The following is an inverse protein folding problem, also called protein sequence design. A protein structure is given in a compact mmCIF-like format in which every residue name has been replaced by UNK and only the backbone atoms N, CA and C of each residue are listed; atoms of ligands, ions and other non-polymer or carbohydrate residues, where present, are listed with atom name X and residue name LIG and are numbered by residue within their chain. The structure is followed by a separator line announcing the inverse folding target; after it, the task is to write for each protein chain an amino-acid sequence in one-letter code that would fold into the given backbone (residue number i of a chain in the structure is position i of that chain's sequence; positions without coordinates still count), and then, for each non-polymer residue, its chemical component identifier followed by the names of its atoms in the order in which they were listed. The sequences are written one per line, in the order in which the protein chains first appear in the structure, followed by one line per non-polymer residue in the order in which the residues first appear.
data_IF_681710286720
#
_entry.id   IF_681710286720
#
_cell.length_a   1.000
_cell.length_b   1.000
_cell.length_c   1.000
_cell.angle_alpha   90.00
_cell.angle_beta   90.00
_cell.angle_gamma   90.00
#
_symmetry.space_group_name_H-M   'P 1'
#
loop_
_entity.id
_entity.type
_entity.pdbx_description
1 polymer ?
#
# COMPACT_ATOMS: atom_id res chain seq x y z
N UNK A 1 -17.66 -33.40 -9.86
CA UNK A 1 -17.60 -32.17 -10.32
C UNK A 1 -16.80 -31.45 -11.48
N UNK A 2 -17.04 -31.04 -12.46
CA UNK A 2 -16.12 -31.12 -13.54
C UNK A 2 -16.17 -29.86 -14.04
N UNK A 3 -15.29 -28.72 -14.52
CA UNK A 3 -15.31 -27.67 -15.35
C UNK A 3 -14.23 -27.42 -15.60
N UNK A 4 -14.24 -26.20 -16.92
CA UNK A 4 -12.72 -25.91 -17.48
C UNK A 4 -12.86 -24.43 -17.56
N UNK A 5 -11.36 -23.83 -16.96
CA UNK A 5 -11.50 -22.28 -17.11
C UNK A 5 -10.33 -22.58 -17.86
N UNK A 6 -9.36 -21.25 -18.59
CA UNK A 6 -8.07 -20.82 -18.61
C UNK A 6 -7.01 -20.28 -17.82
N UNK A 7 -6.33 -21.18 -18.51
CA UNK A 7 -4.66 -21.27 -17.84
C UNK A 7 -3.95 -19.82 -17.17
N UNK A 8 -3.89 -19.11 -18.04
CA UNK A 8 -3.24 -17.90 -17.76
C UNK A 8 -4.53 -17.09 -16.49
N UNK A 9 -5.97 -17.02 -17.22
CA UNK A 9 -6.88 -16.30 -16.41
C UNK A 9 -6.74 -16.73 -14.94
N UNK A 10 -6.73 -18.54 -14.45
CA UNK A 10 -6.46 -18.71 -13.63
C UNK A 10 -4.83 -18.32 -13.06
N UNK A 11 -4.20 -18.52 -13.34
CA UNK A 11 -3.08 -18.52 -13.19
C UNK A 11 -2.58 -17.32 -12.81
N UNK A 12 -3.33 -15.71 -13.15
CA UNK A 12 -3.33 -14.12 -12.80
C UNK A 12 -4.16 -14.24 -11.61
N UNK A 13 -5.18 -14.66 -11.60
CA UNK A 13 -6.35 -14.90 -10.15
C UNK A 13 -5.41 -15.41 -9.04
N UNK A 14 -4.51 -16.76 -9.27
CA UNK A 14 -4.21 -17.11 -8.27
C UNK A 14 -3.08 -16.22 -7.77
N UNK A 15 -2.33 -15.67 -8.57
CA UNK A 15 -0.70 -14.78 -8.03
C UNK A 15 -1.57 -13.43 -7.34
N UNK A 16 -2.18 -13.13 -7.69
CA UNK A 16 -3.00 -12.03 -6.89
C UNK A 16 -3.55 -12.47 -5.84
N UNK A 17 -4.46 -13.37 -5.37
CA UNK A 17 -4.85 -13.88 -4.25
C UNK A 17 -3.74 -14.23 -3.19
N UNK A 18 -2.77 -14.96 -3.80
CA UNK A 18 -1.68 -15.29 -2.94
C UNK A 18 -1.17 -14.32 -2.34
N UNK A 19 -1.05 -13.37 -2.37
CA UNK A 19 -0.47 -12.03 -2.08
C UNK A 19 -0.86 -11.93 -0.72
N UNK A 20 -2.51 -12.48 -0.44
CA UNK A 20 -2.66 -12.51 1.22
C UNK A 20 -2.34 -13.22 2.22
N UNK A 21 -1.97 -14.57 1.42
CA UNK A 21 -1.52 -15.84 2.20
C UNK A 21 -0.23 -15.49 2.96
N UNK A 22 -0.21 -15.29 4.64
CA UNK A 22 1.03 -15.40 5.42
C UNK A 22 2.27 -16.42 4.82
N UNK A 23 3.25 -16.61 5.10
CA UNK A 23 4.18 -17.04 5.65
C UNK A 23 3.78 -17.93 6.64
N UNK A 24 3.41 -17.86 7.41
CA UNK A 24 3.12 -18.41 8.78
C UNK A 24 1.07 -18.16 9.31
N UNK A 25 0.45 -18.97 8.56
CA UNK A 25 -0.85 -19.02 8.86
C UNK A 25 -0.95 -19.74 10.45
N UNK A 26 -2.55 -18.99 11.43
CA UNK A 26 -2.60 -19.77 12.59
C UNK A 26 -3.47 -20.61 12.38
N UNK A 27 -3.82 -21.35 11.21
CA UNK A 27 -4.43 -22.14 10.77
C UNK A 27 -4.39 -22.93 9.31
N UNK A 28 -3.82 -24.07 9.53
CA UNK A 28 -2.93 -24.36 8.32
C UNK A 28 -4.03 -24.74 6.88
N UNK A 29 -5.48 -24.69 6.99
CA UNK A 29 -6.18 -24.71 5.70
C UNK A 29 -6.37 -23.02 5.36
N UNK A 30 -6.13 -21.81 5.75
CA UNK A 30 -5.43 -20.61 5.15
C UNK A 30 -4.14 -20.60 3.98
N UNK A 31 -3.34 -22.06 3.91
CA UNK A 31 -2.41 -22.23 3.14
C UNK A 31 -3.11 -22.66 1.86
N UNK A 32 -4.24 -22.49 1.86
CA UNK A 32 -5.29 -23.42 0.81
C UNK A 32 -5.68 -22.10 0.36
N UNK A 33 -6.27 -22.00 -1.28
CA UNK A 33 -7.39 -21.06 -1.94
C UNK A 33 -8.93 -21.82 -1.55
N UNK A 34 -9.86 -21.35 -0.94
CA UNK A 34 -11.26 -21.80 -0.98
C UNK A 34 -11.69 -21.45 -2.73
N UNK A 35 -11.94 -22.39 -3.12
CA UNK A 35 -12.57 -22.50 -4.87
C UNK A 35 -14.09 -22.76 -4.56
N UNK A 36 -14.91 -22.10 -5.14
CA UNK A 36 -16.46 -22.06 -5.09
C UNK A 36 -16.67 -22.38 -6.10
N UNK A 37 -17.39 -22.96 -6.64
CA UNK A 37 -18.53 -23.46 -8.25
C UNK A 37 -19.56 -23.64 -8.32
N UNK A 38 -19.95 -22.28 -9.24
CA UNK A 38 -21.91 -22.17 -9.05
C UNK A 38 -22.50 -21.07 -9.82
N UNK A 39 -23.22 -21.69 -10.36
CA UNK A 39 -24.24 -20.44 -11.61
C UNK A 39 -23.15 -20.70 -13.06
N UNK A 40 -22.11 -21.81 -12.92
CA UNK A 40 -21.09 -21.22 -14.64
C UNK A 40 -19.96 -20.20 -13.88
N UNK A 41 -19.48 -19.81 -12.88
CA UNK A 41 -18.44 -18.76 -12.00
C UNK A 41 -17.80 -19.64 -11.01
N UNK A 42 -16.60 -19.49 -11.17
CA UNK A 42 -15.65 -19.76 -9.77
C UNK A 42 -15.42 -19.02 -9.28
N UNK A 43 -15.91 -18.65 -7.87
CA UNK A 43 -15.30 -17.71 -7.37
C UNK A 43 -13.65 -18.32 -6.11
N UNK A 44 -12.82 -18.02 -6.11
CA UNK A 44 -11.30 -18.17 -5.18
C UNK A 44 -11.57 -17.06 -4.28
N UNK A 45 -11.13 -18.33 -3.02
CA UNK A 45 -10.96 -16.88 -2.14
C UNK A 45 -9.57 -16.98 -1.30
N UNK A 46 -9.25 -16.25 -0.84
CA UNK A 46 -7.31 -16.85 -0.08
C UNK A 46 -7.74 -15.80 1.15
N UNK A 47 -7.55 -16.17 2.27
CA UNK A 47 -6.74 -15.67 4.14
C UNK A 47 -5.72 -15.57 4.54
N UNK A 48 -5.56 -15.01 5.22
CA UNK A 48 -4.17 -15.06 6.20
C UNK A 48 -5.24 -14.78 7.93
N UNK A 49 -6.73 -14.77 8.07
CA UNK A 49 -7.44 -14.58 8.95
C UNK A 49 -7.80 -12.65 9.57
N UNK A 50 -7.03 -12.30 9.15
CA UNK A 50 -7.50 -10.97 8.99
C UNK A 50 -7.57 -9.95 7.47
N UNK A 51 -7.48 -10.60 7.01
CA UNK A 51 -7.60 -10.08 5.20
C UNK A 51 -8.32 -11.24 4.60
N UNK A 52 -9.05 -11.10 3.82
CA UNK A 52 -9.74 -11.92 2.91
C UNK A 52 -10.20 -11.08 1.37
N UNK A 53 -9.28 -12.12 0.65
CA UNK A 53 -9.76 -11.78 -0.48
C UNK A 53 -10.39 -12.51 -1.74
N UNK A 54 -11.44 -12.13 -2.33
CA UNK A 54 -12.61 -13.32 -3.20
C UNK A 54 -12.53 -12.52 -4.73
N UNK A 55 -12.24 -12.93 -5.76
CA UNK A 55 -12.22 -12.67 -6.57
C UNK A 55 -13.02 -14.47 -7.37
N UNK A 56 -13.71 -13.69 -8.36
CA UNK A 56 -14.31 -14.53 -9.25
C UNK A 56 -13.73 -14.80 -10.81
N UNK A 57 -14.03 -15.90 -11.82
CA UNK A 57 -13.74 -16.05 -12.90
C UNK A 57 -15.03 -17.05 -13.54
N UNK A 58 -15.68 -16.39 -14.52
CA UNK A 58 -16.06 -17.12 -15.65
C UNK A 58 -15.83 -18.81 -16.38
N UNK A 59 -16.54 -19.77 -15.73
CA UNK A 59 -16.15 -21.01 -16.30
C UNK A 59 -16.67 -20.78 -17.96
N UNK A 60 -15.55 -22.01 -18.75
CA UNK A 60 -16.46 -22.24 -20.27
C UNK A 60 -17.36 -23.55 -20.51
N UNK A 61 -17.08 -24.00 -19.06
CA UNK A 61 -17.88 -25.11 -19.04
C UNK A 61 -17.81 -25.88 -17.93
N UNK A 62 -19.11 -26.41 -17.10
CA UNK A 62 -18.89 -27.17 -16.08
C UNK A 62 -20.40 -27.89 -16.31
N UNK A 63 -20.21 -28.71 -15.01
CA UNK A 63 -20.88 -29.87 -14.61
C UNK A 63 -20.95 -30.32 -13.15
N UNK A 64 -22.29 -29.59 -12.50
CA UNK A 64 -22.03 -29.97 -11.05
C UNK A 64 -21.52 -28.59 -10.37
N UNK A 65 -21.47 -28.57 -8.85
CA UNK A 65 -21.55 -27.30 -8.35
C UNK A 65 -20.75 -28.05 -7.03
N UNK A 66 -19.91 -27.14 -6.32
CA UNK A 66 -19.83 -27.04 -4.83
C UNK A 66 -18.62 -26.59 -4.86
N UNK A 67 -17.67 -26.80 -3.53
CA UNK A 67 -16.40 -26.05 -2.86
C UNK A 67 -15.22 -26.94 -2.24
N UNK A 68 -13.80 -26.72 -2.04
CA UNK A 68 -13.16 -27.84 -1.82
C UNK A 68 -11.61 -26.76 -1.63
N UNK A 69 -10.91 -26.70 -0.80
CA UNK A 69 -9.86 -25.90 -0.62
C UNK A 69 -8.43 -26.59 -1.65
N UNK A 70 -7.67 -25.84 -2.19
CA UNK A 70 -6.37 -26.10 -3.42
C UNK A 70 -5.35 -25.61 -2.18
N UNK A 71 -4.16 -26.17 -2.03
CA UNK A 71 -3.08 -26.12 -1.54
C UNK A 71 -2.80 -25.03 -2.52
N UNK A 72 -1.60 -23.88 -2.29
CA UNK A 72 -1.52 -23.12 -3.15
C UNK A 72 -0.10 -22.89 -4.03
N UNK A 73 0.84 -23.64 -2.77
CA UNK A 73 1.80 -23.65 -3.77
C UNK A 73 2.09 -24.98 -4.73
N UNK A 74 1.25 -25.71 -4.34
CA UNK A 74 1.30 -27.11 -5.59
C UNK A 74 0.43 -26.54 -6.99
N UNK A 75 -0.83 -25.48 -6.47
CA UNK A 75 -1.47 -25.19 -7.62
C UNK A 75 -0.52 -23.87 -8.57
N UNK A 76 -0.22 -22.76 -8.06
CA UNK A 76 0.49 -21.82 -8.56
C UNK A 76 1.74 -22.51 -9.03
N UNK A 77 2.94 -23.64 -8.36
CA UNK A 77 4.12 -23.98 -9.35
C UNK A 77 3.60 -25.33 -10.73
N UNK A 78 2.59 -25.78 -10.45
CA UNK A 78 1.97 -26.82 -11.61
C UNK A 78 1.34 -25.31 -12.95
N UNK A 79 0.73 -23.98 -12.66
CA UNK A 79 0.49 -23.21 -13.52
C UNK A 79 1.75 -22.57 -13.99
N UNK A 80 2.59 -22.47 -13.30
CA UNK A 80 4.18 -21.39 -13.81
C UNK A 80 4.69 -21.53 -15.17
N UNK A 81 4.44 -22.75 -15.44
CA UNK A 81 4.63 -23.05 -16.77
C UNK A 81 4.10 -23.32 -17.99
N UNK A 82 2.63 -23.18 -17.59
CA UNK A 82 1.49 -23.79 -18.86
C UNK A 82 1.52 -22.16 -19.63
N UNK A 83 1.69 -22.87 -20.86
CA UNK A 83 0.77 -21.47 -21.38
C UNK A 83 -0.34 -21.09 -21.87
N UNK A 84 -1.17 -20.47 -22.27
CA UNK A 84 -2.42 -20.29 -22.25
C UNK A 84 -3.35 -21.04 -22.96
N UNK A 85 -4.24 -21.60 -22.60
CA UNK A 85 -5.05 -23.18 -22.81
C UNK A 85 -5.38 -23.32 -22.18
N UNK A 86 -7.05 -24.30 -22.15
CA UNK A 86 -8.11 -24.80 -21.21
C UNK A 86 -7.22 -25.56 -20.66
N UNK A 87 -7.76 -25.28 -19.54
CA UNK A 87 -7.79 -26.45 -18.19
C UNK A 87 -9.20 -27.13 -17.85
N UNK A 88 -9.30 -28.54 -17.59
CA UNK A 88 -10.43 -29.05 -17.41
C UNK A 88 -10.05 -30.38 -15.97
N UNK A 89 -10.41 -29.21 -15.38
CA UNK A 89 -10.83 -29.76 -13.75
C UNK A 89 -11.55 -30.93 -13.40
N UNK A 90 -11.19 -31.75 -12.78
CA UNK A 90 -11.90 -33.63 -12.47
C UNK A 90 -12.10 -33.25 -11.08
N UNK A 91 -13.08 -32.69 -9.89
CA UNK A 91 -12.70 -32.63 -8.34
C UNK A 91 -13.85 -33.59 -7.92
N UNK A 92 -13.28 -35.07 -6.88
CA UNK A 92 -14.02 -35.50 -6.35
C UNK A 92 -13.67 -35.06 -5.07
N UNK A 93 -15.03 -34.69 -4.16
CA UNK A 93 -15.26 -33.89 -3.12
C UNK A 93 -15.94 -34.97 -1.87
N UNK A 94 -16.35 -35.90 -2.52
CA UNK A 94 -16.91 -36.82 -1.11
C UNK A 94 -16.37 -37.46 -0.09
N UNK A 95 -14.98 -37.17 0.50
CA UNK A 95 -14.07 -37.51 1.36
C UNK A 95 -13.78 -36.21 2.52
N UNK A 96 -13.00 -36.85 2.99
CA UNK A 96 -11.99 -35.39 4.11
C UNK A 96 -10.95 -35.31 2.89
N UNK A 97 -10.37 -35.75 2.14
CA UNK A 97 -9.72 -35.52 1.06
C UNK A 97 -10.25 -35.52 -0.35
N UNK A 98 -10.05 -34.09 -0.85
CA UNK A 98 -10.65 -33.84 -2.57
C UNK A 98 -9.50 -34.52 -3.04
N UNK A 99 -9.59 -35.54 -3.92
CA UNK A 99 -9.24 -35.69 -5.10
C UNK A 99 -8.83 -34.66 -6.47
N UNK A 100 -8.21 -33.69 -6.83
CA UNK A 100 -8.03 -32.88 -8.06
C UNK A 100 -7.49 -33.68 -8.95
N UNK A 101 -8.10 -33.55 -10.12
CA UNK A 101 -7.23 -33.78 -11.50
C UNK A 101 -7.70 -32.54 -12.80
N UNK A 102 -6.17 -32.27 -12.93
CA UNK A 102 -6.76 -30.95 -14.11
C UNK A 102 -5.80 -31.51 -15.44
N UNK A 103 -6.60 -31.75 -16.12
CA UNK A 103 -6.25 -32.49 -18.08
C UNK A 103 -5.60 -31.03 -18.35
N UNK A 104 -4.55 -30.89 -19.22
CA UNK A 104 -4.70 -30.14 -19.84
C UNK A 104 -4.02 -30.43 -21.47
N UNK A 105 -3.49 -29.66 -22.16
CA UNK A 105 -3.38 -30.34 -23.66
C UNK A 105 -2.11 -31.54 -23.72
N UNK A 106 -0.94 -31.40 -23.39
CA UNK A 106 -0.31 -32.37 -23.13
C UNK A 106 0.10 -33.39 -22.00
N UNK A 107 -0.56 -33.28 -20.70
CA UNK A 107 -0.86 -33.87 -20.19
C UNK A 107 -2.09 -33.37 -18.69
N UNK A 108 -1.59 -34.05 -17.66
CA UNK A 108 -2.11 -34.03 -16.46
C UNK A 108 -1.22 -33.61 -15.56
N UNK A 109 -2.09 -33.20 -14.06
CA UNK A 109 -2.05 -33.23 -12.87
C UNK A 109 -2.90 -33.89 -11.93
N UNK A 110 -2.51 -34.88 -11.34
CA UNK A 110 -2.95 -35.05 -10.27
C UNK A 110 -2.54 -34.57 -8.71
N UNK A 111 -3.33 -33.71 -7.75
CA UNK A 111 -3.17 -34.11 -6.30
C UNK A 111 -4.38 -33.70 -5.13
N UNK A 112 -3.98 -33.08 -3.87
CA UNK A 112 -5.05 -34.15 -3.03
C UNK A 112 -5.48 -32.36 -2.23
N UNK A 113 -6.35 -31.83 -2.41
CA UNK A 113 -6.81 -30.73 -1.95
C UNK A 113 -7.81 -31.11 -0.86
N UNK A 114 -8.16 -30.07 0.49
CA UNK A 114 -8.81 -30.72 1.28
C UNK A 114 -10.56 -29.90 1.49
N UNK A 115 -11.19 -30.66 2.32
CA UNK A 115 -12.62 -30.31 2.40
C UNK A 115 -12.65 -28.61 3.33
N UNK A 116 -13.86 -27.38 2.54
CA UNK A 116 -14.18 -26.80 2.49
C UNK A 116 -14.53 -26.65 4.33
N UNK A 117 -15.18 -27.53 4.56
CA UNK A 117 -15.67 -27.29 6.21
C UNK A 117 -15.09 -26.28 6.88
N UNK A 118 -13.30 -26.97 6.73
CA UNK A 118 -12.84 -25.97 8.15
C UNK A 118 -12.33 -24.21 7.77
N UNK A 119 -12.56 -24.65 6.52
CA UNK A 119 -12.52 -22.77 5.54
C UNK A 119 -13.33 -21.57 6.55
N UNK A 120 -12.70 -20.90 7.32
CA UNK A 120 -13.31 -19.49 8.02
C UNK A 120 -13.89 -18.52 7.24
N UNK A 121 -15.08 -18.70 7.26
CA UNK A 121 -16.54 -18.24 6.53
C UNK A 121 -16.52 -16.56 7.29
N UNK A 122 -15.99 -15.91 5.93
CA UNK A 122 -16.40 -13.85 6.42
C UNK A 122 -17.68 -13.54 6.43
N UNK A 123 -18.01 -12.93 7.72
CA UNK A 123 -19.45 -12.41 7.95
C UNK A 123 -19.64 -11.00 6.86
N UNK A 124 -20.76 -11.08 6.61
CA UNK A 124 -21.26 -9.64 5.46
C UNK A 124 -21.32 -8.67 6.67
N UNK A 125 -20.99 -7.26 5.89
CA UNK A 125 -20.74 -6.26 7.24
C UNK A 125 -22.43 -5.88 7.49
N UNK A 126 -22.28 -5.44 8.66
CA UNK A 126 -23.77 -4.71 8.85
C UNK A 126 -23.79 -3.63 8.13
N UNK A 127 -25.24 -3.70 7.90
CA UNK A 127 -26.15 -2.43 6.77
C UNK A 127 -25.63 -1.42 7.47
N UNK A 128 -25.35 -0.79 8.64
CA UNK A 128 -25.15 0.26 9.44
C UNK A 128 -23.77 1.03 9.20
N UNK A 129 -23.05 0.52 8.10
CA UNK A 129 -22.23 0.85 8.11
C UNK A 129 -21.53 2.00 6.82
N UNK A 130 -20.27 2.90 6.95
CA UNK A 130 -20.29 4.08 5.92
C UNK A 130 -19.91 3.49 4.51
N UNK A 131 -20.25 4.31 3.56
CA UNK A 131 -19.98 3.85 2.39
C UNK A 131 -19.42 4.89 1.65
N UNK A 132 -18.39 4.79 0.89
CA UNK A 132 -17.54 6.37 0.35
C UNK A 132 -17.23 5.13 -1.40
N UNK A 133 -17.28 6.13 -2.64
CA UNK A 133 -16.46 5.66 -3.57
C UNK A 133 -15.58 6.24 -4.25
N UNK A 134 -14.36 5.82 -4.10
CA UNK A 134 -13.35 6.08 -4.51
C UNK A 134 -12.48 5.76 -5.79
N UNK A 135 -12.15 7.00 -6.41
CA UNK A 135 -11.65 6.44 -7.93
C UNK A 135 -10.37 5.23 -7.93
N UNK A 136 -10.14 4.72 -8.41
CA UNK A 136 -9.08 3.37 -8.25
C UNK A 136 -7.98 3.89 -8.43
N UNK A 137 -7.77 4.91 -9.55
CA UNK A 137 -6.29 5.61 -9.29
C UNK A 137 -6.00 6.63 -8.50
N UNK A 138 -7.11 7.45 -7.84
CA UNK A 138 -6.41 8.19 -7.05
C UNK A 138 -6.61 6.98 -5.78
N UNK A 139 -7.18 6.16 -5.15
CA UNK A 139 -6.84 5.51 -4.00
C UNK A 139 -5.45 4.49 -4.54
N UNK A 140 -5.09 4.26 -5.46
CA UNK A 140 -3.66 3.35 -5.54
C UNK A 140 -2.13 4.89 -5.29
N UNK A 141 -2.97 5.62 -5.75
CA UNK A 141 -1.99 6.69 -6.27
C UNK A 141 -1.49 7.55 -4.33
N UNK A 142 -2.40 7.85 -3.81
CA UNK A 142 -2.26 8.40 -2.34
C UNK A 142 -1.93 7.05 -1.21
N UNK A 143 -2.84 5.66 -1.64
CA UNK A 143 -1.65 4.74 -0.87
C UNK A 143 -0.33 4.56 -0.96
N UNK A 144 0.09 4.48 -2.48
CA UNK A 144 1.51 4.80 -2.54
C UNK A 144 2.49 5.55 -1.92
N UNK A 145 1.66 6.87 -2.26
CA UNK A 145 2.13 7.79 -1.62
C UNK A 145 2.48 8.11 0.33
N UNK A 146 1.85 7.37 0.90
CA UNK A 146 1.40 6.94 2.30
C UNK A 146 2.12 5.72 2.76
N UNK A 147 1.96 4.82 2.44
CA UNK A 147 2.30 3.55 2.91
C UNK A 147 4.37 3.61 3.45
N UNK A 148 4.75 4.41 3.14
CA UNK A 148 6.24 4.75 3.29
C UNK A 148 6.35 5.41 4.93
N UNK A 149 5.43 6.34 5.15
CA UNK A 149 5.09 6.91 6.29
C UNK A 149 4.35 6.37 7.40
N UNK A 150 3.92 4.86 7.32
CA UNK A 150 3.06 4.31 8.00
C UNK A 150 4.53 3.94 9.37
N UNK A 151 4.38 3.78 10.61
CA UNK A 151 5.01 3.20 11.69
C UNK A 151 5.24 1.62 11.52
N UNK A 152 5.68 1.09 12.14
CA UNK A 152 6.17 -0.23 12.55
C UNK A 152 6.43 -0.15 14.33
N UNK A 153 5.30 -0.21 14.81
CA UNK A 153 5.05 0.44 16.63
C UNK A 153 4.22 -0.41 17.32
N UNK A 154 4.91 -1.09 18.14
CA UNK A 154 3.40 -2.23 18.86
C UNK A 154 2.93 -1.43 19.93
N UNK A 155 3.88 -0.34 20.60
CA UNK A 155 3.23 0.68 21.35
C UNK A 155 2.31 1.75 20.71
N UNK A 156 2.12 1.99 19.41
CA UNK A 156 1.50 2.91 18.80
C UNK A 156 0.69 2.43 18.07
N UNK A 157 0.08 1.67 18.27
CA UNK A 157 -0.82 0.64 17.07
C UNK A 157 -1.33 1.66 15.94
N UNK A 158 -1.93 2.61 16.29
CA UNK A 158 -2.58 3.57 15.63
C UNK A 158 -2.26 4.00 14.24
N UNK A 159 -1.09 3.98 14.34
CA UNK A 159 0.38 4.98 13.40
C UNK A 159 0.89 3.45 12.58
N UNK A 160 0.25 2.59 12.90
CA UNK A 160 0.83 1.26 11.94
C UNK A 160 0.00 1.62 10.38
N UNK A 161 -0.98 1.67 9.77
CA UNK A 161 -2.20 1.96 9.27
C UNK A 161 -2.19 3.69 8.47
N UNK A 162 -2.74 3.72 8.01
CA UNK A 162 -3.29 4.82 6.89
C UNK A 162 -4.42 5.06 6.95
N UNK A 163 -4.46 6.40 7.68
CA UNK A 163 -5.87 7.00 8.38
C UNK A 163 -6.54 7.88 6.95
N UNK A 164 -7.93 7.55 7.13
CA UNK A 164 -8.89 7.83 6.05
C UNK A 164 -9.50 8.78 7.10
N UNK A 165 -9.60 10.47 6.53
CA UNK A 165 -10.04 11.46 7.35
C UNK A 165 -11.62 12.18 6.77
N UNK A 166 -12.82 11.68 6.41
CA UNK A 166 -13.91 12.13 5.57
C UNK A 166 -14.30 13.92 6.14
N UNK A 167 -14.55 14.88 5.54
CA UNK A 167 -15.16 15.87 6.07
C UNK A 167 -16.21 16.08 5.16
N UNK A 168 -16.53 17.26 5.38
CA UNK A 168 -17.36 17.92 4.74
C UNK A 168 -16.82 18.76 3.54
N UNK A 169 -15.48 19.30 3.65
CA UNK A 169 -14.53 19.93 2.76
C UNK A 169 -13.83 18.93 2.02
N UNK A 170 -13.40 17.81 2.70
CA UNK A 170 -12.30 16.82 1.81
C UNK A 170 -12.50 15.24 2.73
N UNK A 171 -11.36 14.73 1.41
CA UNK A 171 -10.96 13.34 2.23
C UNK A 171 -9.20 13.80 2.57
N UNK A 172 -8.62 13.38 3.46
CA UNK A 172 -7.70 13.42 3.95
C UNK A 172 -7.07 12.10 4.05
N UNK A 173 -6.39 11.77 3.25
CA UNK A 173 -5.27 10.46 3.32
C UNK A 173 -3.89 10.68 4.51
N UNK A 174 -3.63 10.21 5.27
CA UNK A 174 -2.80 10.45 6.71
C UNK A 174 -2.25 9.26 6.76
N UNK A 175 -0.69 9.44 6.66
CA UNK A 175 0.15 8.35 7.34
C UNK A 175 1.77 9.01 8.27
N UNK A 176 1.86 8.78 9.36
CA UNK A 176 2.93 9.03 10.08
C UNK A 176 3.75 7.80 11.16
N UNK A 177 4.77 8.00 11.60
CA UNK A 177 5.62 7.31 12.16
C UNK A 177 6.20 7.98 13.01
N UNK A 178 5.58 9.81 13.21
CA UNK A 178 6.24 10.74 14.50
C UNK A 178 7.32 11.34 13.95
N UNK A 179 8.01 10.53 12.93
CA UNK A 179 9.48 11.51 12.39
C UNK A 179 9.12 12.41 10.86
N UNK A 180 8.40 11.53 10.34
CA UNK A 180 7.81 12.01 8.92
C UNK A 180 6.25 11.97 8.97
N UNK A 181 5.67 12.55 8.17
CA UNK A 181 4.13 12.47 8.20
C UNK A 181 3.70 13.08 6.65
N UNK A 182 3.33 12.17 5.74
CA UNK A 182 2.39 12.23 4.57
C UNK A 182 0.99 12.87 4.77
N UNK A 183 -0.22 13.94 4.11
CA UNK A 183 -0.91 14.17 4.26
C UNK A 183 -0.98 14.43 2.66
N UNK A 184 -2.45 13.73 2.28
CA UNK A 184 -2.73 14.58 0.69
C UNK A 184 -4.41 14.54 1.05
N UNK A 185 -4.75 15.57 0.80
CA UNK A 185 -6.21 15.96 0.80
C UNK A 185 -6.82 15.69 -0.81
N UNK A 186 -7.72 15.28 -1.08
CA UNK A 186 -8.53 15.91 -2.50
C UNK A 186 -9.91 16.21 -1.79
N UNK A 187 -10.22 17.20 -2.74
CA UNK A 187 -11.13 18.27 -2.48
C UNK A 187 -12.64 17.66 -3.20
N UNK A 188 -12.87 16.64 -3.97
CA UNK A 188 -13.61 16.36 -4.93
C UNK A 188 -14.41 14.90 -4.16
N UNK A 189 -14.02 14.33 -3.03
CA UNK A 189 -14.35 13.13 -1.83
C UNK A 189 -14.76 14.49 -1.19
N UNK A 190 -16.20 14.30 -0.41
CA UNK A 190 -16.83 14.66 0.29
C UNK A 190 -17.94 13.81 0.94
N UNK A 191 -18.18 13.86 2.57
CA UNK A 191 -19.08 13.57 2.70
C UNK A 191 -20.10 14.66 4.66
N UNK A 192 -21.17 14.69 4.19
CA UNK A 192 -22.28 15.38 4.94
C UNK A 192 -21.79 15.07 6.50
N UNK A 193 -21.67 13.59 6.76
CA UNK A 193 -21.45 12.85 7.76
C UNK A 193 -19.76 12.96 8.14
N UNK A 194 -19.28 13.48 8.95
CA UNK A 194 -17.73 13.08 9.31
C UNK A 194 -17.28 11.47 9.63
N UNK A 195 -16.80 10.78 8.80
CA UNK A 195 -16.45 9.39 9.53
C UNK A 195 -15.13 9.25 8.65
N UNK A 196 -14.52 8.46 9.87
CA UNK A 196 -13.23 8.36 9.66
C UNK A 196 -12.50 6.31 9.71
N UNK A 197 -11.47 5.67 9.23
CA UNK A 197 -10.50 4.76 9.06
C UNK A 197 -9.78 4.54 9.36
N UNK A 198 -8.96 3.65 9.92
CA UNK A 198 -7.48 3.67 9.83
C UNK A 198 -7.45 2.37 8.88
N UNK A 199 -6.41 2.24 7.99
CA UNK A 199 -6.31 0.88 7.48
C UNK A 199 -5.05 0.69 7.37
N UNK A 200 -4.68 -0.97 7.89
CA UNK A 200 -3.49 -1.32 8.31
C UNK A 200 -2.49 -1.19 6.89
N UNK A 201 -1.18 -1.78 7.08
CA UNK A 201 -0.05 -1.30 6.61
C UNK A 201 -0.28 -2.63 5.19
N UNK A 202 -0.35 -4.05 5.67
CA UNK A 202 -0.33 -5.18 5.02
C UNK A 202 -2.00 -4.79 3.65
N UNK A 203 -3.21 -4.85 4.68
CA UNK A 203 -4.52 -4.40 3.51
C UNK A 203 -4.03 -3.19 2.79
N UNK A 204 -3.67 -2.29 2.99
CA UNK A 204 -3.09 -1.15 1.98
C UNK A 204 -2.40 -1.45 1.23
N UNK A 205 -1.15 -2.59 1.10
CA UNK A 205 -0.38 -2.81 0.25
C UNK A 205 -1.04 -3.97 -0.91
N UNK A 206 -1.88 -4.76 -0.44
CA UNK A 206 -2.39 -5.53 -1.35
C UNK A 206 -3.43 -4.74 -1.93
N UNK A 207 -4.26 -3.76 -1.54
CA UNK A 207 -4.62 -2.80 -2.68
C UNK A 207 -3.78 -2.27 -3.38
N UNK A 208 -2.75 -1.77 -2.95
CA UNK A 208 -2.77 -0.90 -4.26
C UNK A 208 -1.86 -1.89 -5.13
N UNK A 209 -1.72 -3.66 -4.82
CA UNK A 209 -0.91 -4.77 -6.22
C UNK A 209 -2.47 -5.45 -7.12
N UNK A 210 -3.46 -5.15 -6.29
CA UNK A 210 -4.83 -5.58 -6.78
C UNK A 210 -5.46 -5.11 -7.91
N UNK A 211 -5.57 -3.89 -7.15
CA UNK A 211 -6.43 -2.67 -7.73
C UNK A 211 -5.79 -1.96 -8.89
N UNK A 212 -7.03 -2.37 -10.13
CA UNK A 212 -5.96 -1.37 -11.95
C UNK A 212 -6.38 -0.04 -11.68
N UNK A 213 -5.39 0.69 -12.07
CA UNK A 213 -5.55 2.46 -12.62
C UNK A 213 -6.93 2.95 -13.21
N UNK A 214 -6.66 1.49 -14.42
CA UNK A 214 -7.90 1.83 -15.37
C UNK A 214 -9.11 1.26 -14.84
N UNK A 215 -9.35 0.86 -13.62
CA UNK A 215 -10.43 0.13 -12.95
C UNK A 215 -12.13 0.92 -12.63
N UNK A 216 -12.81 0.64 -11.96
CA UNK A 216 -14.32 1.06 -11.83
C UNK A 216 -13.94 1.78 -10.59
N UNK A 217 -14.49 2.64 -10.00
CA UNK A 217 -14.16 3.44 -8.89
C UNK A 217 -14.10 1.76 -7.37
N UNK A 218 -13.41 1.76 -6.67
CA UNK A 218 -13.61 1.11 -5.59
C UNK A 218 -14.82 1.52 -4.29
N UNK A 219 -15.62 1.05 -3.89
CA UNK A 219 -16.88 1.03 -2.99
C UNK A 219 -15.94 0.54 -1.96
N UNK A 220 -16.03 1.43 -0.80
CA UNK A 220 -15.90 1.04 0.28
C UNK A 220 -16.40 1.27 1.13
N UNK A 221 -16.98 0.12 2.15
CA UNK A 221 -17.78 -0.04 2.96
C UNK A 221 -17.11 -0.40 4.44
N UNK A 222 -17.22 0.42 5.62
CA UNK A 222 -16.42 0.45 6.60
C UNK A 222 -17.45 1.03 8.20
N UNK A 223 -16.96 -0.10 9.10
CA UNK A 223 -16.99 0.51 10.17
C UNK A 223 -16.24 0.73 10.93
N UNK A 224 -16.44 0.65 12.73
CA UNK A 224 -15.21 0.47 13.46
C UNK A 224 -14.19 -0.88 13.33
N UNK A 225 -14.15 -1.45 12.65
CA UNK A 225 -13.50 -2.57 12.97
C UNK A 225 -13.17 -3.53 11.70
N UNK A 226 -14.33 -2.88 10.78
CA UNK A 226 -13.90 -3.74 9.25
C UNK A 226 -13.95 -2.70 8.36
N UNK A 227 -13.28 -3.20 7.23
CA UNK A 227 -13.23 -2.61 6.02
C UNK A 227 -14.01 -3.38 5.04
N UNK A 228 -14.71 -3.66 4.11
CA UNK A 228 -14.92 -4.13 2.91
C UNK A 228 -14.55 -3.38 2.02
N UNK A 229 -13.82 -3.51 0.68
CA UNK A 229 -13.75 -2.69 -0.62
C UNK A 229 -13.57 -3.81 -1.50
N UNK A 230 -14.95 -3.22 -2.69
CA UNK A 230 -15.48 -3.68 -3.68
C UNK A 230 -14.84 -3.20 -5.06
N UNK A 231 -14.03 -3.86 -5.90
CA UNK A 231 -13.43 -3.34 -7.15
C UNK A 231 -13.59 -4.42 -8.19
N UNK A 232 -13.52 -3.93 -9.85
CA UNK A 232 -13.87 -4.74 -10.86
C UNK A 232 -14.27 -6.45 -10.95
N UNK A 233 -13.07 -6.86 -10.32
CA UNK A 233 -12.91 -8.44 -9.87
C UNK A 233 -13.02 -8.79 -8.64
N UNK A 234 -13.38 -8.36 -7.74
CA UNK A 234 -13.13 -8.68 -6.80
C UNK A 234 -13.58 -7.95 -5.37
N UNK A 235 -13.66 -8.60 -4.22
CA UNK A 235 -14.18 -8.20 -3.14
C UNK A 235 -12.64 -8.53 -2.11
N UNK A 236 -12.22 -7.12 -1.55
CA UNK A 236 -11.46 -7.13 -0.19
C UNK A 236 -11.95 -6.83 1.27
N UNK A 237 -11.84 -7.81 2.05
CA UNK A 237 -12.09 -7.69 3.32
C UNK A 237 -11.44 -7.53 4.27
N UNK A 238 -11.25 -6.70 5.18
CA UNK A 238 -9.88 -6.60 6.07
C UNK A 238 -10.08 -5.87 7.95
N UNK A 239 -9.61 -6.22 8.44
CA UNK A 239 -9.89 -5.86 9.87
C UNK A 239 -9.14 -4.32 9.82
N UNK A 240 -9.85 -3.17 10.35
CA UNK A 240 -9.14 -1.92 10.94
C UNK A 240 -8.28 -1.67 11.92
N UNK A 241 -7.79 -0.52 12.18
CA UNK A 241 -7.34 -0.47 13.09
C UNK A 241 -7.68 0.29 14.23
N UNK A 242 -8.29 0.15 15.33
CA UNK A 242 -9.37 0.54 16.00
C UNK A 242 -8.04 1.51 16.80
N UNK A 243 -9.23 2.50 17.42
CA UNK A 243 -8.74 3.85 18.33
C UNK A 243 -8.17 5.12 17.50
N UNK A 244 -8.09 6.43 18.44
CA UNK A 244 -8.16 7.91 18.00
C UNK A 244 -6.63 7.89 17.63
N UNK A 245 -6.75 8.11 16.18
CA UNK A 245 -5.28 8.74 15.31
C UNK A 245 -5.01 10.06 15.83
N UNK A 246 -3.52 10.25 16.54
CA UNK A 246 -3.63 11.22 16.90
C UNK A 246 -3.66 13.04 15.31
N UNK A 247 -4.05 13.95 16.18
CA UNK A 247 -4.03 15.38 15.57
C UNK A 247 -3.23 15.41 14.75
N UNK A 248 -3.60 14.96 14.06
CA UNK A 248 -1.85 15.77 12.53
C UNK A 248 -2.18 16.68 12.22
N UNK A 249 -3.10 17.46 12.00
CA UNK A 249 -2.89 18.85 11.46
C UNK A 249 -2.32 19.83 12.68
N UNK A 250 -2.48 19.41 13.58
CA UNK A 250 -1.28 20.29 15.16
C UNK A 250 -0.11 20.12 14.77
N UNK A 251 0.69 18.91 14.75
CA UNK A 251 1.67 18.91 14.24
C UNK A 251 2.46 19.66 12.73
N UNK A 252 1.67 20.24 12.01
CA UNK A 252 2.32 21.04 10.62
C UNK A 252 2.38 22.00 11.09
N UNK A 253 3.49 22.94 11.48
CA UNK A 253 3.91 23.94 11.60
C UNK A 253 4.01 25.14 10.16
N UNK A 254 3.75 26.59 10.25
CA UNK A 254 4.02 27.57 8.86
C UNK A 254 5.00 27.69 9.16
N UNK A 255 6.14 27.65 8.11
CA UNK A 255 7.49 27.76 7.74
C UNK A 255 7.08 28.72 6.89
N UNK A 256 7.94 29.89 7.21
CA UNK A 256 7.92 31.09 6.28
C UNK A 256 8.62 31.44 4.73
N UNK A 257 9.97 30.30 5.25
CA UNK A 257 10.98 30.34 4.13
C UNK A 257 11.12 29.50 3.42
N UNK A 258 10.75 29.44 2.21
CA UNK A 258 10.28 28.56 0.85
C UNK A 258 11.50 28.32 0.05
N UNK A 259 12.15 27.12 0.01
CA UNK A 259 13.10 27.30 -1.18
C UNK A 259 12.43 26.14 -2.24
N UNK A 260 12.50 27.11 -3.49
CA UNK A 260 12.50 25.77 -4.62
C UNK A 260 13.21 25.11 -5.05
N UNK A 261 13.45 23.98 -5.47
CA UNK A 261 14.92 22.81 -6.06
C UNK A 261 14.26 21.88 -6.95
N UNK A 262 14.97 21.85 -7.99
CA UNK A 262 14.92 19.94 -9.01
C UNK A 262 14.62 19.15 -8.26
N UNK A 263 13.69 17.91 -8.11
CA UNK A 263 13.19 17.44 -7.10
C UNK A 263 14.26 15.81 -7.69
N UNK A 264 14.63 15.51 -8.69
CA UNK A 264 15.21 14.82 -9.32
C UNK A 264 17.11 14.97 -9.47
N UNK A 265 17.34 16.33 -9.30
CA UNK A 265 18.66 16.73 -8.80
C UNK A 265 19.18 16.62 -7.38
N UNK A 266 17.91 17.25 -6.85
CA UNK A 266 17.79 16.71 -5.03
C UNK A 266 17.97 15.09 -5.05
N UNK A 267 17.19 14.30 -5.59
CA UNK A 267 17.50 12.80 -5.17
C UNK A 267 18.90 12.43 -5.55
N UNK A 268 19.22 12.80 -6.87
CA UNK A 268 20.61 12.25 -7.25
C UNK A 268 21.51 12.59 -6.31
N UNK A 269 21.85 13.90 -6.39
CA UNK A 269 22.69 14.41 -5.00
C UNK A 269 22.73 13.95 -3.49
N UNK A 270 21.44 13.23 -3.38
CA UNK A 270 21.66 12.67 -1.75
C UNK A 270 21.58 11.11 -2.01
N UNK A 271 21.39 10.93 -3.60
CA UNK A 271 22.57 9.30 -3.76
C UNK A 271 23.89 8.82 -3.77
N UNK A 272 24.01 10.20 -3.93
CA UNK A 272 25.84 10.51 -4.11
C UNK A 272 26.47 10.72 -2.74
N UNK A 273 25.77 11.59 -1.75
CA UNK A 273 26.24 12.24 -0.92
C UNK A 273 26.30 11.32 0.57
N UNK A 274 25.01 10.17 0.26
CA UNK A 274 24.42 9.78 1.85
C UNK A 274 25.69 8.42 1.90
N UNK A 275 26.00 7.98 0.96
CA UNK A 275 27.07 6.60 1.61
C UNK A 275 28.48 7.05 2.36
N UNK A 276 28.13 8.29 2.45
CA UNK A 276 29.19 8.80 3.30
C UNK A 276 29.19 9.48 4.37
N UNK A 277 27.33 9.03 4.77
CA UNK A 277 26.75 9.38 6.03
C UNK A 277 27.27 8.36 6.92
N UNK A 278 27.31 8.54 8.53
CA UNK A 278 27.14 7.49 9.62
C UNK A 278 26.04 6.48 8.99
N UNK A 279 26.48 5.46 9.23
CA UNK A 279 25.30 3.99 9.00
C UNK A 279 24.04 4.58 9.97
N UNK A 280 24.63 4.93 11.07
CA UNK A 280 23.57 4.76 12.32
C UNK A 280 22.89 5.99 12.42
N UNK A 281 22.97 7.08 11.66
CA UNK A 281 22.13 8.40 11.80
C UNK A 281 21.99 9.07 10.67
N UNK A 282 22.26 8.22 9.75
CA UNK A 282 22.23 8.97 8.39
C UNK A 282 22.05 10.12 8.20
N UNK A 283 22.75 11.47 8.90
CA UNK A 283 22.41 13.02 9.10
C UNK A 283 22.79 12.95 7.63
N UNK A 284 22.32 14.26 6.67
CA UNK A 284 22.47 14.90 5.85
C UNK A 284 22.38 16.58 6.47
N UNK A 285 22.92 17.29 5.85
CA UNK A 285 23.26 18.28 6.26
C UNK A 285 22.69 19.14 4.78
N UNK A 286 21.52 20.38 4.74
CA UNK A 286 21.56 21.19 4.07
C UNK A 286 21.76 22.43 4.30
N UNK A 287 22.39 23.06 3.95
CA UNK A 287 23.04 24.40 3.76
C UNK A 287 22.12 25.04 2.56
N UNK A 288 21.65 26.37 2.64
CA UNK A 288 20.27 26.80 1.92
C UNK A 288 21.11 28.29 2.05
N UNK A 289 21.38 29.29 0.82
CA UNK A 289 21.50 30.43 0.46
C UNK A 289 20.97 30.79 -0.93
N UNK A 290 20.93 32.47 -1.40
CA UNK A 290 20.59 32.87 -2.25
C UNK A 290 21.05 32.30 -3.58
N UNK A 291 20.46 31.34 -4.18
CA UNK A 291 20.71 30.57 -5.35
C UNK A 291 21.64 29.43 -5.05
N UNK A 292 21.80 28.92 -4.16
CA UNK A 292 22.75 27.82 -3.81
C UNK A 292 22.48 26.99 -2.57
N UNK A 293 22.20 25.95 -2.79
CA UNK A 293 21.75 24.60 -1.92
C UNK A 293 22.96 23.70 -1.72
N UNK A 294 23.87 23.45 -0.99
CA UNK A 294 24.62 22.53 -0.21
C UNK A 294 24.00 21.66 0.25
N UNK A 295 23.96 19.99 -0.34
CA UNK A 295 24.08 18.83 0.57
C UNK A 295 25.13 18.27 0.53
N UNK A 296 25.19 18.04 2.07
CA UNK A 296 26.87 17.76 2.73
C UNK A 296 26.65 16.37 3.83
N UNK A 297 27.30 15.13 3.90
CA UNK A 297 26.94 14.36 5.08
C UNK A 297 28.57 14.02 5.37
N UNK A 298 28.95 14.08 7.10
CA UNK A 298 30.45 13.53 7.26
C UNK A 298 30.52 12.23 8.39
N UNK A 299 30.95 11.18 8.26
CA UNK A 299 31.37 10.32 9.53
C UNK A 299 32.44 10.44 9.67
N UNK A 300 32.96 10.65 10.84
CA UNK A 300 33.73 10.82 12.01
C UNK A 300 34.51 9.41 11.93
N UNK A 301 33.73 8.49 12.74
CA UNK A 301 34.22 7.49 13.34
C UNK A 301 35.02 7.32 11.73
N UNK A 302 34.96 6.90 10.86
CA UNK A 302 35.26 6.42 9.08
C UNK A 302 36.27 7.76 8.28
N UNK A 303 36.18 8.95 9.28
CA UNK A 303 36.95 9.88 8.67
C UNK A 303 36.24 10.33 6.57
N UNK A 304 34.95 9.95 6.87
CA UNK A 304 34.25 10.12 5.52
C UNK A 304 33.82 11.23 5.33
N UNK A 305 33.58 12.24 3.93
CA UNK A 305 32.82 13.22 4.05
C UNK A 305 32.45 13.21 2.47
N UNK A 306 31.06 14.14 2.26
CA UNK A 306 30.61 14.17 0.75
C UNK A 306 30.05 15.69 0.88
N UNK A 307 30.41 16.15 -0.12
CA UNK A 307 29.19 17.33 -0.19
C UNK A 307 28.70 17.82 -1.66
N UNK A 308 27.87 18.03 -2.34
CA UNK A 308 27.29 18.03 -3.42
C UNK A 308 26.52 19.72 -3.87
N UNK A 309 26.27 20.71 -4.64
CA UNK A 309 25.46 21.96 -5.14
C UNK A 309 25.30 21.95 -6.11
N UNK A 310 23.48 22.32 -5.72
CA UNK A 310 22.52 22.56 -6.60
C UNK A 310 21.91 23.85 -6.91
N UNK A 311 21.21 24.48 -7.77
CA UNK A 311 20.72 25.41 -7.94
C UNK A 311 19.35 25.29 -7.55
N UNK A 312 19.38 26.38 -6.80
CA UNK A 312 17.74 26.54 -5.81
C UNK A 312 17.35 28.13 -5.99
N UNK A 313 15.86 28.45 -5.80
CA UNK A 313 15.46 29.75 -5.59
C UNK A 313 14.95 29.57 -4.15
N UNK A 314 15.46 30.83 -3.67
CA UNK A 314 15.74 30.44 -2.24
C UNK A 314 15.83 32.66 -1.80
N UNK A 315 15.50 33.04 -1.14
CA UNK A 315 15.47 34.72 -0.80
C UNK A 315 15.15 35.06 0.49
N UNK A 316 15.30 33.46 1.52
CA UNK A 316 15.37 33.78 2.94
C UNK A 316 16.90 34.16 2.97
N UNK A 317 16.91 34.65 4.60
CA UNK A 317 18.71 34.34 5.47
C UNK A 317 18.97 33.02 4.99
N UNK A 318 20.45 32.89 5.30
CA UNK A 318 21.43 31.41 4.87
C UNK A 318 20.60 30.46 6.42
N UNK A 319 20.12 29.44 6.24
CA UNK A 319 19.70 28.52 6.88
C UNK A 319 20.63 27.22 6.79
N UNK A 320 21.08 26.64 8.02
CA UNK A 320 21.44 25.49 7.82
C UNK A 320 20.60 24.02 8.73
N UNK A 321 19.76 22.78 8.15
CA UNK A 321 19.15 22.02 8.85
C UNK A 321 19.28 20.73 8.24
N UNK A 322 19.57 19.87 9.74
CA UNK A 322 19.67 18.57 9.22
C UNK A 322 18.73 17.52 9.31
N UNK A 323 18.62 16.64 8.50
CA UNK A 323 17.91 15.88 7.99
C UNK A 323 18.12 13.88 8.06
N UNK A 324 17.30 12.97 8.34
CA UNK A 324 17.67 11.43 7.86
C UNK A 324 17.71 11.73 6.82
N UNK A 325 18.85 11.18 5.90
CA UNK A 325 18.99 10.90 4.59
C UNK A 325 17.69 9.78 3.97
N UNK A 326 17.98 8.42 4.47
CA UNK A 326 17.02 7.56 3.86
C UNK A 326 15.21 8.04 3.92
N UNK A 327 14.96 9.13 5.23
CA UNK A 327 13.47 9.58 5.14
C UNK A 327 13.40 10.50 4.26
N UNK A 328 14.14 11.65 3.78
CA UNK A 328 14.44 12.09 2.86
C UNK A 328 14.31 11.53 1.22
N UNK A 329 15.02 10.80 0.96
CA UNK A 329 14.83 9.90 0.15
C UNK A 329 13.84 9.38 -0.36
N UNK A 330 12.69 8.41 0.33
CA UNK A 330 11.54 8.02 0.70
C UNK A 330 10.82 9.41 0.12
N UNK A 331 10.38 10.12 1.24
CA UNK A 331 9.83 11.13 0.09
C UNK A 331 9.90 12.03 -1.01
N UNK A 332 11.29 11.84 -1.61
CA UNK A 332 11.29 12.42 -2.64
C UNK A 332 11.00 11.11 -3.78
N UNK A 333 11.19 10.19 -3.16
CA UNK A 333 10.29 8.85 -4.01
C UNK A 333 8.92 8.71 -4.46
N UNK A 334 8.43 9.48 -3.84
CA UNK A 334 6.65 9.62 -3.54
C UNK A 334 6.45 10.79 -4.01
N UNK A 335 7.06 11.55 -4.81
CA UNK A 335 6.86 13.17 -5.17
C UNK A 335 6.64 12.71 -6.50
N UNK A 336 6.05 13.30 -7.27
CA UNK A 336 5.87 13.11 -8.77
C UNK A 336 6.61 14.51 -9.24
N UNK A 337 6.32 15.74 -9.30
CA UNK A 337 6.73 16.86 -9.42
C UNK A 337 7.93 17.03 -9.88
N UNK A 338 8.43 18.06 -10.88
CA UNK A 338 9.33 18.24 -11.16
C UNK A 338 10.29 18.85 -10.55
N UNK A 339 9.80 20.18 -10.10
CA UNK A 339 10.15 21.15 -8.73
C UNK A 339 9.56 20.66 -7.62
N UNK A 340 10.18 21.08 -6.63
CA UNK A 340 9.28 21.03 -5.18
C UNK A 340 9.97 22.29 -4.63
N UNK A 341 8.70 22.42 -3.36
CA UNK A 341 9.25 23.45 -2.77
C UNK A 341 9.44 23.09 -1.24
N UNK A 342 10.65 23.29 -0.26
CA UNK A 342 11.02 23.11 0.93
C UNK A 342 11.24 24.20 1.64
N UNK A 343 9.55 24.12 2.70
CA UNK A 343 9.81 25.00 3.36
C UNK A 343 10.10 25.06 5.02
N UNK A 344 10.70 25.64 5.39
CA UNK A 344 11.60 25.77 6.99
C UNK A 344 11.56 27.04 7.66
N UNK A 345 11.57 26.96 9.07
CA UNK A 345 11.47 28.16 9.95
C UNK A 345 13.17 28.02 10.32
N UNK A 346 13.21 27.46 11.35
CA UNK A 346 14.44 27.40 12.09
C UNK A 346 14.95 25.77 12.03
N UNK A 347 16.36 25.45 12.68
CA UNK A 347 16.84 23.97 12.61
C UNK A 347 16.30 22.92 13.26
N UNK A 348 15.46 23.76 13.95
CA UNK A 348 14.38 22.63 15.42
C UNK A 348 13.14 21.60 15.19
N UNK A 349 12.79 23.19 13.99
CA UNK A 349 11.15 22.97 13.68
C UNK A 349 11.18 21.49 11.94
N UNK A 350 10.33 21.03 12.18
CA UNK A 350 9.73 19.91 10.90
C UNK A 350 9.86 21.14 9.73
N UNK A 351 10.56 20.51 8.68
CA UNK A 351 10.61 21.27 7.09
C UNK A 351 9.25 20.20 6.76
N UNK A 352 8.92 21.25 5.83
CA UNK A 352 7.76 20.52 5.05
C UNK A 352 7.84 20.48 3.69
N UNK A 353 7.53 19.32 3.03
CA UNK A 353 7.98 19.25 1.27
C UNK A 353 6.74 19.09 0.93
N UNK A 354 6.70 19.90 -0.34
CA UNK A 354 5.42 20.44 -1.33
C UNK A 354 5.86 20.16 -2.53
N UNK A 355 5.18 19.40 -3.77
CA UNK A 355 5.20 19.73 -4.99
C UNK A 355 4.99 21.32 -5.02
N UNK A 356 5.92 21.95 -5.94
CA UNK A 356 5.95 23.14 -6.80
C UNK A 356 4.52 23.51 -7.15
N UNK A 357 4.00 22.64 -8.30
CA UNK A 357 2.70 22.38 -8.86
C UNK A 357 1.89 21.31 -8.09
N UNK A 358 1.02 22.00 -7.03
CA UNK A 358 0.02 20.55 -6.85
C UNK A 358 -1.06 20.11 -8.12
N UNK A 359 -1.13 18.95 -7.96
CA UNK A 359 -2.24 18.52 -8.87
C UNK A 359 -3.67 18.61 -8.46
N UNK A 360 -4.22 18.96 -9.90
CA UNK A 360 -5.75 19.67 -9.49
C UNK A 360 -6.95 18.78 -8.66
N UNK A 361 -7.14 19.77 -7.86
CA UNK A 361 -8.22 19.06 -6.68
C UNK A 361 -7.64 18.33 -5.29
N UNK A 362 -5.97 18.36 -4.92
CA UNK A 362 -5.41 17.87 -4.58
C UNK A 362 -4.51 18.72 -3.63
N UNK A 363 -4.12 18.41 -2.52
CA UNK A 363 -3.11 19.13 -1.31
C UNK A 363 -2.52 18.09 -0.83
N UNK A 364 -0.77 18.23 -1.36
CA UNK A 364 -0.02 17.03 -1.18
C UNK A 364 0.79 17.94 -0.05
N UNK A 365 0.99 17.60 1.09
CA UNK A 365 2.11 17.57 1.91
C UNK A 365 2.58 16.84 2.31
N UNK A 366 4.30 16.74 2.73
CA UNK A 366 5.01 15.68 3.21
C UNK A 366 5.91 16.81 4.55
N UNK A 367 5.57 15.62 5.72
CA UNK A 367 6.78 16.36 6.92
C UNK A 367 7.50 15.74 7.23
N UNK A 368 9.10 16.29 7.41
CA UNK A 368 10.49 15.78 8.36
C UNK A 368 10.41 16.47 9.49
N UNK A 369 10.54 15.63 10.69
CA UNK A 369 11.12 16.22 11.82
C UNK A 369 13.33 16.27 11.58
N UNK A 370 13.85 17.64 11.80
CA UNK A 370 14.74 17.63 12.02
C UNK A 370 15.85 16.81 12.72
N UNK A 371 16.51 16.77 12.59
CA UNK A 371 18.16 15.73 13.12
C UNK A 371 19.43 17.51 13.43
N UNK A 372 19.25 17.35 14.99
CA UNK A 372 20.63 18.02 15.35
C UNK A 372 21.59 18.10 14.43
N UNK A 373 22.27 19.15 14.21
CA UNK A 373 23.41 19.19 13.95
C UNK A 373 24.90 19.45 15.21
N UNK A 374 25.26 18.54 15.25
CA UNK A 374 26.45 19.19 15.75
C UNK A 374 27.50 19.72 15.00
N UNK A 375 27.51 21.32 15.44
CA UNK A 375 28.39 21.93 15.23
C UNK A 375 29.77 22.18 16.20
#
# INVERSE_FOLDING_TARGET
MRFTVSSSALSSKLNMLAKVIGSKNSLPILDCFLFQVANGEMSITASDSDNVIKSTLALTDHDGEGEFCVPNRVILDALKELPEQPLHFDVDAAGEAVAIKIVYQNGLYNFTGQSAEEYPRTQSMNDACTTVSLPTEMLINNISRSLFATANDELRPVMNGIYFDLTADALAIVASDGHKLVRSKNFTIKSESPSTFNLPKKPASLLKNILSKDGDDAIIKFDDRSAEIQFTDGVMRCRLIDGRYPNYNSVIPNNPNEVTVDRRGLQSALRRVLPFASESSQLIRFHIESGRFEVSSEDIDFSTSAKEQLSCEYNGSPISIGFKGSSLMEILSNLTSDNIIIQLADPSRAGIIVPAEQPENEDILMLIMPMLLND
#
